data_IF_967072919111
#
_entry.id   IF_967072919111
#
_cell.length_a   1.000
_cell.length_b   1.000
_cell.length_c   1.000
_cell.angle_alpha   90.00
_cell.angle_beta   90.00
_cell.angle_gamma   90.00
#
_symmetry.space_group_name_H-M   'P 1'
#
loop_
_entity.id
_entity.type
_entity.pdbx_description
1 polymer ?
#
# COMPACT_ATOMS: atom_id res chain seq x y z
N UNK A 1 2.35 -3.54 -28.43
CA UNK A 1 3.31 -3.87 -27.37
C UNK A 1 2.78 -3.37 -26.09
N UNK A 2 3.21 -4.01 -25.44
CA UNK A 2 1.96 -3.90 -23.51
C UNK A 2 3.44 -3.15 -22.63
N UNK A 3 2.64 -1.88 -22.22
CA UNK A 3 3.42 -1.47 -20.84
C UNK A 3 2.99 -1.14 -19.50
N UNK A 4 3.81 -1.41 -18.12
CA UNK A 4 2.90 -1.49 -18.00
C UNK A 4 3.95 -0.52 -16.45
N UNK A 5 3.45 0.15 -15.47
CA UNK A 5 3.58 1.22 -14.78
C UNK A 5 5.20 1.63 -15.47
N UNK A 6 6.16 1.87 -14.55
CA UNK A 6 7.32 2.53 -15.54
C UNK A 6 7.55 2.21 -17.34
N UNK A 7 7.18 0.82 -17.39
CA UNK A 7 7.06 0.77 -18.89
C UNK A 7 6.20 1.01 -19.76
N UNK A 8 5.60 2.11 -19.28
CA UNK A 8 4.24 3.16 -20.10
C UNK A 8 5.11 3.81 -20.99
N UNK A 9 6.21 4.87 -20.26
CA UNK A 9 7.54 5.66 -20.26
C UNK A 9 8.28 5.32 -21.69
N UNK A 10 8.39 3.83 -21.58
CA UNK A 10 9.46 3.49 -22.33
C UNK A 10 8.55 3.08 -24.11
N UNK A 11 7.13 2.81 -23.63
CA UNK A 11 6.35 2.34 -24.93
C UNK A 11 5.78 3.69 -25.62
N UNK A 12 6.08 4.82 -24.79
CA UNK A 12 5.97 5.94 -25.24
C UNK A 12 6.71 6.39 -26.16
N UNK A 13 7.85 6.23 -25.93
CA UNK A 13 9.09 6.40 -26.67
C UNK A 13 9.11 5.93 -28.39
N UNK A 14 8.44 4.70 -28.18
CA UNK A 14 8.46 3.73 -29.35
C UNK A 14 6.92 3.87 -29.89
N UNK A 15 6.20 4.73 -29.34
CA UNK A 15 4.98 5.04 -30.28
C UNK A 15 4.80 5.77 -31.81
N UNK A 16 5.91 6.14 -31.97
CA UNK A 16 6.16 6.85 -33.25
C UNK A 16 6.57 5.60 -34.21
N UNK A 17 6.61 4.45 -33.94
CA UNK A 17 6.95 3.35 -34.47
C UNK A 17 6.21 2.76 -35.43
N UNK A 18 4.13 2.90 -35.23
CA UNK A 18 3.14 2.54 -35.80
C UNK A 18 2.63 1.32 -35.72
N UNK A 19 3.65 0.87 -34.45
CA UNK A 19 2.99 -0.52 -34.20
C UNK A 19 2.02 -0.13 -33.36
N UNK A 20 0.92 -1.30 -32.73
CA UNK A 20 0.12 -1.24 -31.80
C UNK A 20 0.41 -1.25 -30.53
N UNK A 21 -0.11 -0.42 -29.44
CA UNK A 21 0.23 -0.41 -28.08
C UNK A 21 -0.65 -0.49 -27.23
N UNK A 22 -0.47 -1.02 -26.05
CA UNK A 22 -1.82 -0.90 -24.61
C UNK A 22 -0.57 -0.36 -23.20
N UNK A 23 -1.31 0.56 -22.90
CA UNK A 23 -0.69 1.28 -21.55
C UNK A 23 -1.39 0.78 -20.19
N UNK A 24 -1.14 0.02 -19.37
CA UNK A 24 -1.62 0.06 -17.77
C UNK A 24 -0.90 0.93 -16.88
N UNK A 25 -1.24 1.63 -15.99
CA UNK A 25 -0.79 1.99 -14.62
C UNK A 25 0.28 2.84 -15.42
N UNK A 26 -0.58 4.31 -15.91
CA UNK A 26 0.64 5.05 -16.89
C UNK A 26 1.18 5.58 -15.76
N UNK A 27 2.66 6.04 -16.21
CA UNK A 27 3.94 6.33 -15.39
C UNK A 27 4.20 8.17 -16.47
N UNK A 28 3.59 8.38 -17.55
CA UNK A 28 4.10 9.47 -18.09
C UNK A 28 3.76 10.57 -18.11
N UNK A 29 4.27 11.80 -18.41
CA UNK A 29 3.70 12.97 -18.03
C UNK A 29 3.63 14.05 -19.52
N UNK A 30 4.18 13.03 -20.33
CA UNK A 30 4.27 13.95 -22.03
C UNK A 30 2.86 14.37 -22.02
N UNK A 31 2.57 15.67 -22.40
CA UNK A 31 0.94 16.80 -22.54
C UNK A 31 0.29 16.77 -21.23
N UNK A 32 1.12 16.22 -19.83
CA UNK A 32 0.13 17.11 -18.64
C UNK A 32 0.73 18.38 -18.75
N UNK A 33 -0.37 19.37 -18.58
CA UNK A 33 -0.29 20.65 -18.74
C UNK A 33 0.97 20.96 -17.23
N UNK A 34 0.93 22.06 -16.62
CA UNK A 34 1.91 22.38 -15.50
C UNK A 34 1.20 22.59 -14.79
N UNK A 35 1.80 21.81 -13.65
CA UNK A 35 1.64 21.38 -12.04
C UNK A 35 0.64 20.26 -12.07
N UNK A 36 0.22 19.41 -12.92
CA UNK A 36 -0.19 18.18 -13.10
C UNK A 36 0.60 16.82 -14.05
N UNK A 37 1.70 17.42 -13.48
CA UNK A 37 3.08 16.41 -13.84
C UNK A 37 2.85 15.13 -12.93
N UNK A 38 2.53 14.05 -13.27
CA UNK A 38 2.85 12.74 -12.79
C UNK A 38 3.95 12.40 -12.50
N UNK A 39 4.16 11.86 -11.15
CA UNK A 39 5.76 11.97 -10.70
C UNK A 39 5.38 10.59 -9.62
N UNK A 40 6.43 9.48 -9.52
CA UNK A 40 6.29 8.61 -8.57
C UNK A 40 6.22 9.08 -7.44
N UNK A 41 6.49 9.96 -6.80
CA UNK A 41 6.46 10.72 -5.40
C UNK A 41 4.81 11.07 -5.07
N UNK A 42 3.99 11.61 -6.23
CA UNK A 42 3.10 11.53 -5.61
C UNK A 42 1.83 9.78 -6.04
N UNK A 43 2.81 8.77 -5.78
CA UNK A 43 1.99 7.50 -5.63
C UNK A 43 1.14 7.54 -4.24
N UNK A 44 2.20 7.98 -3.03
CA UNK A 44 1.92 8.01 -1.91
C UNK A 44 0.23 8.76 -1.73
N UNK A 45 0.03 10.05 -2.03
CA UNK A 45 -0.92 10.75 -1.97
C UNK A 45 -2.33 10.31 -2.78
N UNK A 46 -1.80 9.34 -4.24
CA UNK A 46 -3.19 8.52 -4.79
C UNK A 46 -3.57 7.36 -4.00
N UNK A 47 -2.60 7.01 -2.97
CA UNK A 47 -3.08 5.48 -2.42
C UNK A 47 -3.34 6.54 -1.12
N UNK A 48 -3.37 6.98 -0.68
CA UNK A 48 -4.14 8.11 0.33
C UNK A 48 -5.89 8.89 0.04
N UNK A 49 -5.61 8.90 -1.41
CA UNK A 49 -7.24 9.08 -1.81
C UNK A 49 -8.20 8.14 -2.01
N UNK A 50 -7.07 7.01 -2.60
CA UNK A 50 -7.92 5.30 -2.64
C UNK A 50 -8.36 4.96 -1.12
N UNK A 51 -7.50 5.52 -0.17
CA UNK A 51 -7.85 5.11 0.99
C UNK A 51 -8.85 5.44 1.59
N UNK A 52 -8.90 6.70 1.81
CA UNK A 52 -9.86 7.67 2.02
C UNK A 52 -11.33 6.95 1.71
N UNK A 53 -11.31 6.80 0.27
CA UNK A 53 -12.71 6.71 -1.08
C UNK A 53 -13.35 5.15 -0.11
N UNK A 54 -11.73 4.83 0.14
CA UNK A 54 -12.55 2.96 0.83
C UNK A 54 -13.17 2.95 2.26
N UNK A 55 -12.69 4.02 3.13
CA UNK A 55 -13.61 4.28 4.24
C UNK A 55 -14.35 4.95 4.68
N UNK A 56 -15.06 5.73 3.40
CA UNK A 56 -16.09 6.39 3.35
C UNK A 56 -17.48 5.32 2.78
N UNK A 57 -16.27 3.97 1.61
CA UNK A 57 -17.47 3.47 0.01
C UNK A 57 -17.48 2.08 1.28
N UNK A 58 -17.03 1.65 2.68
CA UNK A 58 -16.98 0.66 3.41
C UNK A 58 -18.47 -0.24 3.48
N UNK A 59 -18.97 -1.10 2.93
CA UNK A 59 -20.09 -1.53 3.17
C UNK A 59 -20.39 -0.86 4.86
N UNK A 60 -21.16 -1.24 4.76
CA UNK A 60 -22.03 -1.27 5.91
C UNK A 60 -22.02 -2.75 6.76
N UNK A 61 -21.23 -3.30 6.52
CA UNK A 61 -21.07 -4.76 7.31
C UNK A 61 -21.01 -4.44 9.31
N UNK A 62 -21.71 -5.91 9.48
CA UNK A 62 -21.59 -5.46 10.84
C UNK A 62 -20.60 -4.43 11.68
N UNK A 63 -19.29 -5.41 11.67
CA UNK A 63 -18.23 -4.90 11.82
C UNK A 63 -17.87 -3.21 11.11
N UNK A 64 -18.24 -2.96 10.35
CA UNK A 64 -18.63 -1.32 10.10
C UNK A 64 -19.33 -0.57 10.72
N UNK A 65 -20.32 -0.81 11.13
CA UNK A 65 -21.57 -0.91 12.31
C UNK A 65 -21.10 -0.54 13.98
N UNK A 66 -19.84 -1.64 13.86
CA UNK A 66 -19.72 -1.65 15.55
C UNK A 66 -18.32 -0.18 15.39
N UNK A 67 -17.79 0.00 14.07
CA UNK A 67 -16.97 0.70 14.24
C UNK A 67 -17.41 2.15 14.16
N UNK A 68 -18.48 2.22 13.45
CA UNK A 68 -19.19 3.66 13.26
C UNK A 68 -19.85 3.91 14.35
N UNK A 69 -20.37 3.02 14.73
CA UNK A 69 -20.88 3.42 16.55
C UNK A 69 -19.76 3.64 17.90
N UNK A 70 -18.39 3.78 17.77
CA UNK A 70 -17.34 4.07 18.48
C UNK A 70 -16.82 4.87 17.70
N UNK A 71 -16.58 5.32 16.65
CA UNK A 71 -16.02 6.49 15.54
C UNK A 71 -15.48 6.21 14.76
N UNK A 72 -15.18 7.53 13.72
CA UNK A 72 -15.04 7.46 12.44
C UNK A 72 -13.66 6.58 12.00
N UNK A 73 -13.47 5.69 11.10
CA UNK A 73 -12.46 4.94 10.79
C UNK A 73 -11.18 5.49 10.67
N UNK A 74 -11.58 6.71 9.41
CA UNK A 74 -10.04 7.39 9.33
C UNK A 74 -9.33 7.80 10.81
N UNK A 75 -10.44 8.63 11.63
CA UNK A 75 -10.09 8.60 12.94
C UNK A 75 -8.80 7.79 14.09
N UNK A 76 -9.55 6.72 13.69
CA UNK A 76 -9.17 5.53 14.30
C UNK A 76 -7.78 5.01 13.71
N UNK A 77 -8.31 5.20 12.52
CA UNK A 77 -6.55 4.84 11.90
C UNK A 77 -5.50 6.19 12.24
N UNK A 78 -5.54 7.16 12.07
CA UNK A 78 -4.70 8.36 12.79
C UNK A 78 -4.41 8.26 14.30
N UNK A 79 -4.98 7.62 15.48
CA UNK A 79 -4.78 7.43 16.53
C UNK A 79 -4.01 6.16 16.50
N UNK A 80 -4.15 5.47 15.98
CA UNK A 80 -3.47 3.83 15.70
C UNK A 80 -1.97 4.36 15.23
N UNK A 81 -2.17 5.38 14.07
CA UNK A 81 -0.57 5.18 14.12
C UNK A 81 0.32 6.04 14.79
N UNK A 82 -0.63 7.41 15.53
CA UNK A 82 0.26 8.04 16.37
C UNK A 82 0.45 7.35 17.68
N UNK A 83 -0.52 6.62 18.07
CA UNK A 83 -0.39 5.42 19.37
C UNK A 83 0.88 4.47 18.65
N UNK A 84 1.65 3.88 17.70
CA UNK A 84 2.52 3.39 17.12
C UNK A 84 3.78 4.09 17.22
N UNK A 85 3.62 5.15 16.74
CA UNK A 85 4.73 5.66 17.12
C UNK A 85 5.12 6.59 18.37
N UNK A 86 4.75 6.65 18.92
CA UNK A 86 4.51 6.85 20.83
C UNK A 86 5.21 5.96 21.31
N UNK A 87 4.31 4.63 21.04
CA UNK A 87 4.46 3.39 22.06
C UNK A 87 4.99 2.31 20.88
N UNK A 88 6.18 2.46 20.82
CA UNK A 88 6.56 1.77 19.50
C UNK A 88 6.85 0.03 20.19
N UNK A 89 6.92 -0.07 21.61
CA UNK A 89 7.46 -0.84 22.20
C UNK A 89 5.95 -1.78 22.74
N UNK A 90 4.65 -1.10 22.52
CA UNK A 90 3.43 -2.00 23.08
C UNK A 90 3.66 -3.23 21.82
N UNK A 91 2.31 -4.01 22.71
CA UNK A 91 2.69 -5.32 21.96
C UNK A 91 1.86 -5.48 20.67
N UNK A 92 0.96 -4.82 19.69
CA UNK A 92 0.48 -4.55 18.60
C UNK A 92 1.72 -3.88 17.76
N UNK A 93 1.97 -2.88 18.50
CA UNK A 93 3.00 -1.88 18.03
C UNK A 93 4.35 -3.03 17.57
N UNK A 94 4.45 -3.48 18.34
CA UNK A 94 5.43 -4.93 18.11
C UNK A 94 5.86 -5.90 17.10
N UNK A 95 4.24 -6.37 17.48
CA UNK A 95 3.79 -7.19 16.28
C UNK A 95 3.92 -6.66 14.76
N UNK A 96 3.57 -5.08 14.72
CA UNK A 96 3.95 -4.67 13.60
C UNK A 96 5.21 -4.57 12.62
N UNK A 97 5.94 -4.24 13.95
CA UNK A 97 7.45 -3.99 13.60
C UNK A 97 8.34 -5.49 13.41
N UNK A 98 7.66 -6.56 13.69
CA UNK A 98 7.91 -7.83 13.85
C UNK A 98 8.03 -8.01 12.34
N UNK A 99 6.46 -7.96 12.00
CA UNK A 99 6.16 -8.36 10.06
C UNK A 99 6.90 -7.12 8.79
N UNK A 100 7.72 -6.35 9.62
CA UNK A 100 8.14 -5.31 8.83
C UNK A 100 9.18 -5.29 8.99
N UNK A 101 10.41 -5.92 9.50
CA UNK A 101 11.55 -6.29 10.15
C UNK A 101 12.58 -5.26 8.92
N UNK A 102 12.08 -5.95 7.54
CA UNK A 102 13.03 -5.93 6.34
C UNK A 102 12.74 -4.41 5.53
N UNK A 103 12.41 -3.35 6.41
CA UNK A 103 11.67 -2.20 5.81
C UNK A 103 12.75 -1.06 6.35
N UNK A 104 13.56 -1.10 6.96
CA UNK A 104 14.55 -0.38 7.79
C UNK A 104 14.21 0.07 9.31
N UNK A 105 15.25 1.27 9.49
CA UNK A 105 14.75 2.07 10.58
C UNK A 105 14.03 3.19 9.89
N UNK A 106 12.65 2.85 10.11
CA UNK A 106 11.82 4.27 9.58
C UNK A 106 10.69 3.68 10.75
N UNK A 107 9.72 5.08 10.86
CA UNK A 107 9.09 5.30 11.87
C UNK A 107 7.68 4.03 11.95
N UNK A 108 7.16 3.88 12.87
CA UNK A 108 6.24 2.19 12.74
C UNK A 108 5.13 2.79 12.27
N UNK A 109 4.35 4.01 12.17
CA UNK A 109 3.43 4.74 11.53
C UNK A 109 3.66 4.11 10.26
N UNK A 110 4.75 4.41 9.74
CA UNK A 110 5.40 4.61 8.17
C UNK A 110 4.99 3.19 7.74
N UNK A 111 5.66 2.26 8.55
CA UNK A 111 5.50 1.05 8.44
C UNK A 111 4.11 0.26 8.20
N UNK A 112 3.36 0.99 9.11
CA UNK A 112 1.69 0.00 9.39
C UNK A 112 0.99 0.67 7.79
N UNK A 113 1.09 2.24 7.83
CA UNK A 113 0.52 2.47 6.31
C UNK A 113 1.06 1.96 4.73
N UNK A 114 2.72 1.41 5.13
CA UNK A 114 2.96 0.32 3.61
C UNK A 114 2.43 -0.76 3.74
N UNK A 115 2.38 -1.52 5.00
CA UNK A 115 1.49 -2.72 4.89
C UNK A 115 -0.26 -2.53 4.86
N UNK A 116 -0.84 -1.71 4.92
CA UNK A 116 -1.96 -1.33 4.70
C UNK A 116 -2.03 -0.95 3.21
N UNK A 117 -1.53 -0.44 2.38
CA UNK A 117 -1.36 0.34 1.24
C UNK A 117 -1.37 -1.26 0.44
N UNK A 118 0.03 -2.24 0.69
CA UNK A 118 -0.07 -3.38 -0.21
C UNK A 118 -1.15 -4.06 -0.11
N UNK A 119 -2.74 -3.91 0.78
CA UNK A 119 -4.03 -4.81 0.06
C UNK A 119 -4.46 -3.77 -0.47
N UNK A 120 -4.32 -2.57 -0.75
CA UNK A 120 -4.98 -1.50 -1.47
C UNK A 120 -5.23 -2.20 -3.20
N UNK A 121 -4.67 -3.37 -3.22
CA UNK A 121 -4.27 -3.73 -4.95
C UNK A 121 -5.47 -5.39 -5.44
N UNK A 122 -6.39 -5.71 -4.05
CA UNK A 122 -7.06 -6.17 -4.23
C UNK A 122 -8.59 -6.04 -3.71
N UNK A 123 -9.23 -5.38 -4.61
CA UNK A 123 -10.79 -5.54 -4.01
C UNK A 123 -11.38 -6.18 -3.00
N UNK A 124 -11.18 -7.91 -3.22
CA UNK A 124 -11.32 -8.99 -1.90
C UNK A 124 -10.15 -8.73 -0.59
N UNK A 125 -9.04 -7.96 -0.65
CA UNK A 125 -8.06 -7.83 0.43
C UNK A 125 -8.55 -6.42 0.94
N UNK A 126 -8.99 -5.37 0.45
CA UNK A 126 -9.63 -4.20 0.97
C UNK A 126 -10.55 -4.55 2.21
N UNK A 127 -11.58 -5.27 2.35
CA UNK A 127 -12.38 -5.52 3.19
C UNK A 127 -11.74 -5.81 4.07
N UNK A 128 -10.45 -6.02 4.53
CA UNK A 128 -9.87 -6.33 5.86
C UNK A 128 -8.42 -5.37 6.48
N UNK A 129 -9.23 -4.24 5.55
CA UNK A 129 -8.89 -2.94 6.06
C UNK A 129 -9.57 -2.43 7.63
N UNK A 130 -10.85 -2.02 7.82
CA UNK A 130 -11.49 -2.10 9.00
C UNK A 130 -11.49 -2.62 9.64
N UNK A 131 -11.78 -4.03 9.82
CA UNK A 131 -10.82 -4.90 10.82
C UNK A 131 -9.53 -5.23 11.27
N UNK A 132 -8.87 -4.94 10.60
CA UNK A 132 -7.34 -4.89 11.32
C UNK A 132 -7.11 -3.80 11.72
N UNK A 133 -7.73 -2.50 11.43
CA UNK A 133 -7.93 -0.85 12.21
C UNK A 133 -8.27 -1.31 13.52
N UNK A 134 -9.32 -1.77 13.64
CA UNK A 134 -10.49 -1.87 14.74
C UNK A 134 -9.61 -2.88 15.63
N UNK A 135 -8.63 -3.99 15.13
CA UNK A 135 -8.33 -4.90 16.18
C UNK A 135 -6.47 -4.87 16.58
N UNK A 136 -6.70 -3.62 15.67
CA UNK A 136 -5.18 -3.31 16.26
C UNK A 136 -5.20 -1.99 17.05
N UNK A 137 -6.52 -1.02 16.69
CA UNK A 137 -6.64 -0.32 17.59
C UNK A 137 -7.16 -0.56 19.48
N UNK A 138 -7.60 -2.02 19.31
CA UNK A 138 -8.04 -2.52 20.38
C UNK A 138 -7.16 -3.28 21.44
N UNK A 139 -6.62 -3.58 20.64
CA UNK A 139 -5.01 -4.85 21.09
C UNK A 139 -5.01 -5.64 22.12
N UNK A 140 -6.13 -6.35 21.99
CA UNK A 140 -6.38 -7.15 23.39
C UNK A 140 -5.98 -8.57 22.78
N UNK A 141 -5.37 -9.41 23.61
CA UNK A 141 -4.81 -10.93 23.79
C UNK A 141 -5.91 -11.38 22.42
N UNK A 142 -6.74 -11.61 22.56
CA UNK A 142 -8.24 -12.42 21.23
C UNK A 142 -7.58 -11.74 20.16
N UNK A 143 -6.78 -10.69 19.77
CA UNK A 143 -7.02 -9.82 18.35
C UNK A 143 -5.65 -10.29 17.85
N UNK A 144 -4.29 -10.31 18.85
CA UNK A 144 -3.17 -10.82 18.79
C UNK A 144 -2.60 -12.01 17.08
N UNK A 145 -3.42 -13.18 17.69
CA UNK A 145 -3.46 -14.27 17.23
C UNK A 145 -3.78 -14.29 15.58
N UNK A 146 -5.26 -13.37 15.77
CA UNK A 146 -5.64 -13.02 14.53
C UNK A 146 -5.14 -11.63 13.90
N UNK A 147 -4.43 -11.31 14.38
CA UNK A 147 -3.68 -10.47 13.48
C UNK A 147 -2.12 -11.00 12.72
N UNK A 148 -1.70 -11.97 13.95
CA UNK A 148 -0.54 -12.42 13.31
C UNK A 148 -0.56 -13.46 12.49
N UNK A 149 -2.11 -14.28 12.17
CA UNK A 149 -2.67 -15.17 10.76
C UNK A 149 -2.78 -14.76 9.92
N UNK A 150 -3.23 -12.71 10.37
CA UNK A 150 -3.38 -12.21 8.93
C UNK A 150 -2.35 -11.68 7.95
N UNK A 151 -1.36 -11.22 8.68
CA UNK A 151 0.14 -10.66 8.85
C UNK A 151 0.52 -11.62 7.87
N UNK A 152 0.62 -13.43 8.42
CA UNK A 152 1.59 -14.02 7.79
C UNK A 152 0.52 -14.37 6.55
N UNK A 153 -0.07 -14.30 6.19
CA UNK A 153 -1.52 -14.81 5.31
C UNK A 153 -1.04 -13.81 4.11
N UNK A 154 -0.50 -12.93 4.17
CA UNK A 154 -0.10 -11.41 3.21
C UNK A 154 0.93 -11.55 3.19
N UNK A 155 2.17 -12.12 3.78
CA UNK A 155 3.22 -12.10 3.45
C UNK A 155 3.67 -13.30 2.33
N UNK A 156 2.66 -14.72 2.58
CA UNK A 156 2.53 -15.82 1.22
C UNK A 156 2.29 -14.99 0.37
N UNK A 157 1.43 -14.58 0.10
CA UNK A 157 0.60 -13.89 -1.06
C UNK A 157 1.56 -13.10 -1.54
N UNK A 158 2.69 -12.53 -1.11
CA UNK A 158 3.10 -11.94 -1.64
C UNK A 158 4.91 -12.16 -2.20
N UNK A 159 5.01 -13.61 -1.56
CA UNK A 159 6.40 -14.73 -2.25
C UNK A 159 5.16 -15.78 -3.51
N UNK A 160 3.73 -15.66 -3.31
CA UNK A 160 3.45 -16.47 -4.35
C UNK A 160 2.96 -15.45 -5.51
N UNK A 161 3.33 -14.56 -5.72
CA UNK A 161 2.85 -13.26 -7.19
C UNK A 161 4.31 -13.44 -7.55
N UNK A 162 4.51 -14.39 -9.04
CA UNK A 162 5.19 -14.43 -10.61
C UNK A 162 5.99 -15.09 -10.87
N UNK A 163 4.93 -16.14 -11.48
CA UNK A 163 5.61 -17.01 -12.75
C UNK A 163 6.20 -15.94 -14.06
N UNK A 164 6.12 -14.58 -13.34
CA UNK A 164 7.09 -13.64 -14.48
C UNK A 164 8.33 -13.56 -14.28
N UNK A 165 9.31 -14.81 -13.58
CA UNK A 165 10.51 -14.24 -13.10
C UNK A 165 11.05 -14.65 -14.57
N UNK A 166 10.91 -15.60 -15.85
CA UNK A 166 11.35 -15.65 -16.55
C UNK A 166 11.59 -13.69 -17.95
N UNK A 167 10.18 -13.27 -17.63
CA UNK A 167 10.67 -11.72 -18.20
C UNK A 167 10.59 -10.76 -17.46
N UNK A 168 11.23 -10.99 -16.10
CA UNK A 168 12.26 -10.29 -15.01
C UNK A 168 13.51 -9.45 -16.22
N UNK A 169 13.08 -7.85 -16.84
CA UNK A 169 14.03 -7.40 -16.61
C UNK A 169 14.47 -6.50 -15.51
N UNK A 170 15.45 -6.11 -14.78
CA UNK A 170 15.80 -5.50 -13.82
C UNK A 170 15.59 -3.85 -14.10
N UNK A 171 15.37 -3.14 -15.52
CA UNK A 171 15.50 -2.33 -15.66
C UNK A 171 13.46 -1.96 -15.77
N UNK A 172 12.70 -2.78 -15.96
CA UNK A 172 11.34 -2.47 -16.39
C UNK A 172 10.59 -3.34 -14.89
N UNK A 173 11.43 -3.50 -13.96
CA UNK A 173 10.44 -3.96 -12.58
C UNK A 173 10.59 -2.21 -11.84
N UNK A 174 9.83 -1.70 -11.03
CA UNK A 174 10.01 -0.95 -10.30
C UNK A 174 11.26 -1.68 -9.20
N UNK A 175 12.50 -0.63 -9.50
CA UNK A 175 13.14 -1.09 -8.44
C UNK A 175 13.26 -1.54 -7.05
N UNK A 176 13.89 -2.30 -6.43
CA UNK A 176 13.95 -1.71 -4.99
C UNK A 176 13.61 -0.64 -4.66
N UNK A 177 12.76 0.31 -5.22
CA UNK A 177 12.58 1.90 -4.93
C UNK A 177 11.84 1.35 -3.43
N UNK A 178 13.11 1.89 -1.88
CA UNK A 178 12.74 1.80 -0.70
C UNK A 178 12.43 3.65 -1.14
N UNK A 179 11.29 3.95 -1.11
CA UNK A 179 10.53 4.93 -0.28
C UNK A 179 11.01 5.43 0.97
N UNK A 180 12.38 6.21 0.98
CA UNK A 180 12.37 6.88 2.67
C UNK A 180 12.01 8.55 2.21
N UNK A 181 10.91 8.80 3.11
CA UNK A 181 10.16 10.09 2.91
C UNK A 181 10.22 10.74 2.30
N UNK A 182 10.31 11.92 1.56
CA UNK A 182 10.32 12.71 0.30
C UNK A 182 11.30 12.52 -0.55
N UNK A 183 12.44 11.16 -0.40
CA UNK A 183 13.25 10.67 -1.47
C UNK A 183 13.29 9.12 -1.99
N UNK A 184 12.87 9.18 -3.46
CA UNK A 184 12.89 7.61 -3.60
C UNK A 184 13.96 7.10 -4.24
N UNK A 185 14.82 6.43 -3.75
CA UNK A 185 16.34 5.95 -4.32
C UNK A 185 15.85 4.22 -4.95
N UNK A 186 16.91 4.57 -6.58
CA UNK A 186 17.18 2.95 -6.61
C UNK A 186 17.86 2.15 -5.97
N UNK A 187 17.56 1.12 -6.24
CA UNK A 187 19.02 0.52 -4.81
C UNK A 187 19.07 -0.79 -6.69
#
# INVERSE_FOLDING_TARGET
MYGVSYGTAVVERLMHLDIGYVLAGVATTSGAPPGKFEYFSTWEEGFGEVGDYIFVSAPKTTIAVLISRREKLSASLEDLLVDCDRNPNSTCATLVSNQTIGWGNVKLSFKLRQRLGSILNSPKKRNLIPPLVYRLSRCVAKDIDVLNSVFRGLDENRNSSYESGTYYSVFLSPAKISCWGMSCFIS
#
